data_IF_016860820344
#
_entry.id   IF_016860820344
#
_cell.length_a   1.000
_cell.length_b   1.000
_cell.length_c   1.000
_cell.angle_alpha   90.00
_cell.angle_beta   90.00
_cell.angle_gamma   90.00
#
_symmetry.space_group_name_H-M   'P 1'
#
loop_
_entity.id
_entity.type
_entity.pdbx_description
1 polymer ?
#
# COMPACT_ATOMS: atom_id res chain seq x y z
N UNK A 1 26.76 -52.45 -43.58
CA UNK A 1 27.80 -51.12 -42.83
C UNK A 1 26.54 -50.27 -42.99
N UNK A 2 26.58 -49.52 -41.72
CA UNK A 2 25.55 -48.00 -41.49
C UNK A 2 26.11 -46.95 -41.16
N UNK A 3 26.01 -45.95 -42.13
CA UNK A 3 26.38 -44.42 -41.82
C UNK A 3 25.76 -43.77 -40.58
N UNK A 4 26.70 -43.31 -39.53
CA UNK A 4 25.53 -42.70 -38.68
C UNK A 4 26.41 -41.41 -39.03
N UNK A 5 25.01 -40.02 -39.07
CA UNK A 5 25.29 -38.93 -39.26
C UNK A 5 25.05 -38.66 -37.84
N UNK A 6 26.42 -37.50 -37.59
CA UNK A 6 26.17 -37.52 -36.17
C UNK A 6 26.23 -35.71 -36.66
N UNK A 7 24.53 -35.12 -36.85
CA UNK A 7 24.60 -33.84 -36.77
C UNK A 7 24.85 -33.03 -35.12
N UNK A 8 26.36 -32.27 -35.03
CA UNK A 8 26.45 -31.53 -34.05
C UNK A 8 25.58 -30.33 -34.47
N UNK A 9 24.45 -30.19 -33.47
CA UNK A 9 23.57 -28.87 -33.97
C UNK A 9 24.84 -27.83 -32.18
N UNK A 10 26.03 -26.86 -32.67
CA UNK A 10 26.59 -25.99 -31.55
C UNK A 10 25.28 -25.28 -31.53
N UNK A 11 24.16 -25.22 -30.53
CA UNK A 11 23.75 -24.41 -30.31
C UNK A 11 24.82 -23.47 -28.93
N UNK A 12 25.05 -22.56 -29.74
CA UNK A 12 25.66 -21.61 -28.33
C UNK A 12 24.77 -20.70 -27.57
N UNK A 13 23.79 -21.30 -26.43
CA UNK A 13 23.24 -20.81 -25.39
C UNK A 13 24.16 -19.92 -25.23
N UNK A 14 24.17 -18.38 -25.31
CA UNK A 14 24.69 -17.05 -24.95
C UNK A 14 23.46 -16.81 -23.47
N UNK A 15 23.72 -17.95 -22.56
CA UNK A 15 23.07 -17.22 -21.27
C UNK A 15 23.33 -16.17 -20.54
N UNK A 16 23.27 -15.23 -21.47
CA UNK A 16 23.05 -13.92 -20.34
C UNK A 16 22.01 -14.08 -19.40
N UNK A 17 22.18 -14.31 -18.44
CA UNK A 17 21.49 -14.21 -17.06
C UNK A 17 21.74 -12.93 -16.74
N UNK A 18 21.57 -12.16 -17.53
CA UNK A 18 21.69 -10.74 -16.58
C UNK A 18 20.92 -11.43 -15.28
N UNK A 19 21.11 -11.29 -14.12
CA UNK A 19 20.73 -11.02 -12.77
C UNK A 19 21.26 -9.66 -12.82
N UNK A 20 19.91 -8.79 -12.94
CA UNK A 20 19.90 -7.46 -12.50
C UNK A 20 20.30 -7.72 -10.90
N UNK A 21 21.31 -6.77 -10.73
CA UNK A 21 21.83 -6.59 -9.33
C UNK A 21 20.71 -6.47 -8.15
N UNK A 22 20.32 -7.37 -7.29
CA UNK A 22 19.68 -7.33 -6.30
C UNK A 22 19.43 -6.16 -5.69
N UNK A 23 18.72 -4.82 -5.90
CA UNK A 23 18.81 -3.78 -5.10
C UNK A 23 18.94 -4.15 -3.68
N UNK A 24 20.02 -4.27 -3.02
CA UNK A 24 19.69 -4.18 -1.62
C UNK A 24 19.29 -3.11 -1.00
N UNK A 25 18.47 -3.33 0.41
CA UNK A 25 17.82 -1.94 0.88
C UNK A 25 18.41 -2.16 2.58
N UNK A 26 19.13 -1.15 2.91
CA UNK A 26 18.61 -1.04 4.46
C UNK A 26 17.73 -0.63 4.74
N UNK A 27 16.72 -1.30 6.05
CA UNK A 27 15.73 -0.50 5.93
C UNK A 27 15.43 -0.71 7.76
N UNK A 28 14.84 0.42 8.39
CA UNK A 28 15.04 0.55 9.66
C UNK A 28 12.99 0.72 10.20
N UNK A 29 12.95 0.37 10.71
CA UNK A 29 11.69 0.17 11.17
C UNK A 29 11.31 1.93 11.73
N UNK A 30 10.20 2.14 11.71
CA UNK A 30 9.65 3.65 12.00
C UNK A 30 8.60 3.31 13.08
N UNK A 31 7.44 2.45 12.51
CA UNK A 31 6.37 2.24 13.66
C UNK A 31 5.34 1.09 12.88
N UNK A 32 4.60 0.87 13.91
CA UNK A 32 3.40 -0.35 13.36
C UNK A 32 2.22 0.39 13.88
N UNK A 33 0.97 0.75 13.35
CA UNK A 33 -0.21 0.95 13.96
C UNK A 33 -1.14 -0.62 13.37
N UNK A 34 -2.20 -0.17 13.85
CA UNK A 34 -3.38 -0.79 14.12
C UNK A 34 -4.49 -0.94 13.41
N UNK A 35 -4.62 -1.13 11.82
CA UNK A 35 -5.90 -0.45 11.38
C UNK A 35 -6.31 -0.89 11.10
N UNK A 36 -8.25 -0.88 10.79
CA UNK A 36 -9.00 -1.36 10.58
C UNK A 36 -9.82 -1.64 9.02
N UNK A 37 -9.78 -3.26 8.91
CA UNK A 37 -10.52 -3.64 7.73
C UNK A 37 -11.73 -2.85 6.78
N UNK A 38 -11.37 -2.54 5.76
CA UNK A 38 -12.90 -1.78 5.11
C UNK A 38 -13.10 -2.57 4.32
N UNK A 39 -14.45 -2.37 4.09
CA UNK A 39 -15.18 -2.87 2.24
C UNK A 39 -15.53 -1.52 1.44
N UNK A 40 -15.43 -1.19 0.44
CA UNK A 40 -15.29 -0.49 -0.51
C UNK A 40 -16.95 -0.72 -1.12
N UNK A 41 -17.57 -1.54 -0.88
CA UNK A 41 -18.62 -2.13 -1.84
C UNK A 41 -19.71 -1.34 -0.77
N UNK A 42 -19.30 -1.41 0.78
CA UNK A 42 -20.86 -1.19 1.87
C UNK A 42 -20.21 0.32 2.47
N UNK A 43 -18.66 0.73 2.12
CA UNK A 43 -17.89 1.87 2.78
C UNK A 43 -18.51 1.54 4.25
N UNK A 44 -18.09 0.58 4.49
CA UNK A 44 -17.80 0.38 6.23
C UNK A 44 -16.54 0.01 6.70
N UNK A 45 -16.45 -0.18 8.08
CA UNK A 45 -15.45 -1.05 8.75
C UNK A 45 -16.03 -1.96 8.31
N UNK A 46 -15.42 -3.48 8.37
CA UNK A 46 -15.75 -4.28 8.58
C UNK A 46 -16.06 -5.00 9.53
N UNK A 47 -16.22 -3.97 11.07
CA UNK A 47 -16.83 -4.22 12.37
C UNK A 47 -18.39 -3.72 12.07
N UNK A 48 -18.25 -2.85 11.19
CA UNK A 48 -19.95 -2.35 11.34
C UNK A 48 -20.78 -2.88 10.27
N UNK A 49 -20.19 -3.45 8.95
CA UNK A 49 -21.01 -3.80 8.58
C UNK A 49 -21.39 -5.53 8.95
N UNK A 50 -23.08 -5.43 9.19
CA UNK A 50 -24.01 -6.01 9.50
C UNK A 50 -23.77 -7.53 8.82
N UNK A 51 -24.21 -7.24 7.33
CA UNK A 51 -24.34 -8.21 6.44
C UNK A 51 -23.06 -9.74 6.28
N UNK A 52 -21.54 -8.82 6.52
CA UNK A 52 -20.57 -9.63 6.74
C UNK A 52 -20.43 -9.88 7.82
N UNK A 53 -20.37 -9.78 8.62
CA UNK A 53 -20.71 -9.88 10.45
C UNK A 53 -21.13 -11.20 10.31
N UNK A 54 -23.35 -11.22 10.32
CA UNK A 54 -23.80 -11.91 9.94
C UNK A 54 -23.58 -13.13 8.88
N UNK A 55 -22.90 -12.91 7.78
CA UNK A 55 -22.58 -13.87 7.02
C UNK A 55 -21.14 -14.96 7.40
N UNK A 56 -20.74 -14.46 7.94
CA UNK A 56 -19.37 -14.89 8.04
C UNK A 56 -18.60 -15.22 9.94
N UNK A 57 -19.75 -14.67 10.48
CA UNK A 57 -19.39 -14.76 12.09
C UNK A 57 -17.69 -14.64 12.63
N UNK A 58 -16.92 -13.92 11.68
CA UNK A 58 -15.43 -13.79 11.82
C UNK A 58 -15.01 -12.83 12.69
N UNK A 59 -15.10 -12.55 13.77
CA UNK A 59 -14.28 -11.72 14.53
C UNK A 59 -13.42 -11.35 14.43
N UNK A 60 -11.99 -12.55 14.16
CA UNK A 60 -11.23 -12.60 13.46
C UNK A 60 -11.14 -11.87 12.63
N UNK A 61 -12.11 -11.91 11.08
CA UNK A 61 -11.73 -10.95 10.03
C UNK A 61 -11.99 -9.45 10.07
N UNK A 62 -13.01 -8.89 11.30
CA UNK A 62 -13.04 -7.67 11.24
C UNK A 62 -11.85 -7.25 11.99
N UNK A 63 -11.28 -8.08 13.01
CA UNK A 63 -10.35 -7.14 13.71
C UNK A 63 -9.35 -6.36 13.14
N UNK A 64 -8.57 -5.49 13.46
CA UNK A 64 -7.27 -4.69 13.51
C UNK A 64 -6.76 -5.67 12.36
N UNK A 65 -5.88 -4.82 11.42
CA UNK A 65 -4.22 -5.48 10.93
C UNK A 65 -3.47 -4.44 11.48
N UNK A 66 -2.19 -4.91 11.86
CA UNK A 66 -0.98 -4.48 11.76
C UNK A 66 -0.52 -3.96 10.69
N UNK A 67 0.10 -2.95 10.82
CA UNK A 67 0.57 -2.14 9.26
C UNK A 67 1.70 -1.70 10.11
N UNK A 68 2.78 -2.12 9.54
CA UNK A 68 4.27 -2.23 9.45
C UNK A 68 4.93 -1.04 8.87
N UNK A 69 5.54 0.55 9.03
CA UNK A 69 6.34 0.84 8.47
C UNK A 69 7.75 1.28 8.25
N UNK A 70 8.69 1.42 7.21
CA UNK A 70 9.79 1.30 7.59
C UNK A 70 10.01 2.38 6.37
N UNK A 71 11.98 2.87 6.61
CA UNK A 71 12.22 3.75 5.71
C UNK A 71 13.10 2.81 5.49
N UNK A 72 13.70 2.79 3.99
CA UNK A 72 14.47 1.84 3.30
C UNK A 72 15.37 2.50 2.83
N UNK A 73 16.52 2.55 2.20
CA UNK A 73 17.61 3.39 1.64
C UNK A 73 18.48 2.10 0.77
N UNK A 74 18.62 1.94 -0.57
CA UNK A 74 19.78 0.97 -1.13
C UNK A 74 20.98 1.48 -0.33
N UNK A 75 21.54 -0.07 -0.24
CA UNK A 75 23.05 0.12 0.23
C UNK A 75 23.74 0.09 -1.25
N UNK A 76 23.10 0.15 -2.29
CA UNK A 76 24.33 0.49 -3.42
C UNK A 76 24.14 2.26 -3.26
N UNK A 77 25.62 2.71 -2.82
CA UNK A 77 25.77 3.93 -2.90
C UNK A 77 25.63 5.12 -4.03
N UNK A 78 24.61 5.15 -5.14
CA UNK A 78 24.00 6.40 -5.49
C UNK A 78 23.87 7.57 -4.40
N UNK A 79 24.57 8.61 -4.56
CA UNK A 79 24.24 9.76 -3.81
C UNK A 79 22.69 10.42 -3.62
N UNK A 80 22.29 10.13 -4.68
CA UNK A 80 20.85 10.41 -5.38
C UNK A 80 19.82 9.57 -5.05
N UNK A 81 19.86 8.30 -4.29
CA UNK A 81 18.57 7.88 -3.80
C UNK A 81 18.13 8.18 -2.83
N UNK A 82 16.83 8.50 -3.34
CA UNK A 82 15.69 9.15 -1.91
C UNK A 82 15.42 7.87 -1.49
N UNK A 83 15.11 8.08 -0.06
CA UNK A 83 14.89 7.07 0.92
C UNK A 83 13.37 7.13 0.85
N UNK A 84 12.86 5.79 0.74
CA UNK A 84 11.78 5.14 0.43
C UNK A 84 11.01 4.87 1.77
N UNK A 85 9.49 4.86 1.63
CA UNK A 85 8.38 4.76 3.16
C UNK A 85 7.81 3.30 2.24
N UNK A 86 8.60 2.17 2.80
CA UNK A 86 7.44 0.71 3.11
C UNK A 86 6.74 0.64 3.32
N UNK A 87 5.37 0.22 3.81
CA UNK A 87 4.02 0.16 4.20
C UNK A 87 3.50 -1.56 3.70
N UNK A 88 3.53 -1.69 4.38
CA UNK A 88 2.83 -3.78 4.59
C UNK A 88 2.19 -4.55 5.64
N UNK A 89 1.83 -5.41 5.66
CA UNK A 89 0.97 -5.83 6.40
C UNK A 89 1.21 -7.09 7.54
N UNK A 90 2.75 -7.63 7.98
CA UNK A 90 3.47 -8.12 8.55
C UNK A 90 4.60 -8.14 7.90
N UNK A 91 5.63 -8.95 9.15
CA UNK A 91 6.97 -9.09 8.64
C UNK A 91 7.90 -9.90 7.13
N UNK A 92 7.05 -10.56 6.70
CA UNK A 92 7.29 -11.39 5.16
C UNK A 92 6.67 -10.34 3.94
N UNK A 93 6.60 -8.97 4.32
CA UNK A 93 5.69 -8.32 2.92
C UNK A 93 4.56 -8.92 2.42
N UNK A 94 3.63 -9.99 3.07
CA UNK A 94 2.63 -10.73 2.82
C UNK A 94 1.54 -9.35 1.19
N UNK A 95 1.25 -8.22 2.35
CA UNK A 95 0.69 -7.41 1.38
C UNK A 95 1.22 -5.78 1.37
N UNK A 96 1.67 -5.27 0.37
CA UNK A 96 2.37 -3.76 0.48
C UNK A 96 1.42 -3.07 -0.52
N UNK A 97 1.20 -2.26 0.43
CA UNK A 97 0.20 -1.51 0.35
C UNK A 97 0.72 -0.05 -0.54
N UNK A 98 1.76 0.52 -0.61
CA UNK A 98 2.46 1.59 -1.72
C UNK A 98 3.79 1.67 -0.80
N UNK A 99 4.71 1.46 -1.83
CA UNK A 99 5.75 2.21 -1.07
C UNK A 99 6.25 3.54 -2.27
N UNK A 100 6.66 4.84 -1.21
CA UNK A 100 6.72 6.00 -1.68
C UNK A 100 7.94 6.31 -1.47
N UNK A 101 8.28 7.74 -1.83
CA UNK A 101 9.55 8.29 -1.38
C UNK A 101 8.73 8.88 -0.59
N UNK A 102 10.09 9.97 1.00
CA UNK A 102 9.52 10.52 1.94
C UNK A 102 8.28 11.90 1.54
N UNK A 103 9.01 12.26 0.51
CA UNK A 103 8.46 13.35 0.15
C UNK A 103 6.62 13.42 -0.53
N UNK A 104 7.33 12.18 -1.49
CA UNK A 104 5.38 11.65 -1.54
C UNK A 104 4.53 11.39 -1.04
N UNK A 105 5.00 10.43 0.36
CA UNK A 105 4.24 10.12 1.04
C UNK A 105 3.69 10.91 2.16
N UNK A 106 4.32 12.11 2.25
CA UNK A 106 4.25 13.60 2.87
C UNK A 106 3.31 14.03 1.99
N UNK A 107 3.32 14.38 1.00
CA UNK A 107 2.18 15.12 0.05
C UNK A 107 0.80 14.30 -0.08
N UNK A 108 0.83 12.61 0.08
CA UNK A 108 -0.41 11.90 0.26
C UNK A 108 -0.72 12.07 1.53
N UNK A 109 -0.42 12.33 2.15
CA UNK A 109 -0.84 12.33 3.78
C UNK A 109 -1.50 13.93 3.55
N UNK A 110 -0.88 15.08 3.47
CA UNK A 110 -0.88 16.24 3.55
C UNK A 110 -2.34 16.79 2.67
N UNK A 111 -2.78 15.99 1.37
CA UNK A 111 -3.54 16.32 0.62
C UNK A 111 -4.94 15.49 1.41
N UNK A 112 -4.60 14.20 2.00
CA UNK A 112 -5.63 13.13 2.90
C UNK A 112 -6.11 14.37 4.01
N UNK A 113 -5.20 15.02 4.72
CA UNK A 113 -5.25 15.70 5.81
C UNK A 113 -6.52 17.18 5.92
N UNK A 114 -5.39 17.60 4.70
CA UNK A 114 -6.48 18.60 4.11
C UNK A 114 -7.71 18.96 3.95
N UNK A 115 -7.99 17.93 3.46
CA UNK A 115 -9.61 17.30 2.77
C UNK A 115 -10.46 17.28 4.20
N UNK A 116 -9.54 16.05 4.96
CA UNK A 116 -10.00 15.80 5.96
C UNK A 116 -10.97 16.64 7.35
N UNK A 117 -10.28 17.91 7.34
CA UNK A 117 -10.57 18.94 8.13
C UNK A 117 -11.94 19.54 7.55
N UNK A 118 -12.26 19.22 6.50
CA UNK A 118 -13.27 19.87 5.87
C UNK A 118 -14.65 19.58 6.63
N UNK A 119 -15.52 20.33 6.52
CA UNK A 119 -16.87 20.02 7.33
C UNK A 119 -17.17 18.67 6.60
N UNK A 120 -18.36 17.74 7.22
CA UNK A 120 -18.50 16.70 6.87
C UNK A 120 -19.63 16.66 5.54
N UNK A 121 -20.21 17.59 5.25
CA UNK A 121 -21.27 17.74 3.74
C UNK A 121 -19.83 18.74 2.84
N UNK A 122 -19.42 19.59 3.10
CA UNK A 122 -17.80 19.69 2.49
C UNK A 122 -17.04 18.51 1.60
N UNK A 123 -16.74 17.56 2.23
CA UNK A 123 -16.20 16.34 2.23
C UNK A 123 -16.78 15.49 1.02
N UNK A 124 -18.29 15.43 1.27
CA UNK A 124 -19.16 14.97 0.36
C UNK A 124 -18.96 15.32 -0.98
N UNK A 125 -19.19 16.66 -0.92
CA UNK A 125 -19.00 17.47 -2.41
C UNK A 125 -17.98 17.07 -2.86
N UNK A 126 -16.73 17.04 -2.08
CA UNK A 126 -15.30 17.16 -2.50
C UNK A 126 -14.93 15.79 -2.65
N UNK A 127 -15.01 14.95 -2.28
CA UNK A 127 -14.64 13.64 -2.20
C UNK A 127 -14.09 13.19 -3.82
N UNK A 128 -14.63 13.98 -4.75
CA UNK A 128 -14.72 12.79 -6.35
C UNK A 128 -13.36 13.84 -6.58
N UNK A 129 -12.90 14.88 -6.34
CA UNK A 129 -11.58 16.10 -6.75
C UNK A 129 -11.07 15.74 -5.68
N UNK A 130 -10.97 15.36 -4.35
CA UNK A 130 -9.77 15.00 -3.16
C UNK A 130 -9.37 13.54 -3.70
N UNK A 131 -10.02 12.91 -4.48
CA UNK A 131 -9.41 11.67 -5.21
C UNK A 131 -8.80 11.86 -6.62
N UNK A 132 -9.35 12.73 -7.24
CA UNK A 132 -8.43 12.99 -8.52
C UNK A 132 -6.86 13.75 -7.82
N UNK A 133 -6.90 14.57 -7.00
CA UNK A 133 -5.82 15.18 -6.44
C UNK A 133 -4.76 14.06 -5.56
N UNK A 134 -5.50 12.80 -5.33
CA UNK A 134 -4.59 12.36 -4.37
C UNK A 134 -3.63 11.40 -5.49
N UNK A 135 -4.97 10.74 -6.60
CA UNK A 135 -4.15 10.11 -7.78
C UNK A 135 -3.11 10.92 -8.77
N UNK A 136 -2.91 12.55 -8.57
CA UNK A 136 -2.06 12.85 -8.98
C UNK A 136 -0.14 12.81 -8.27
N UNK A 137 -0.99 12.96 -6.59
CA UNK A 137 0.49 12.86 -5.85
C UNK A 137 0.94 11.35 -4.96
N UNK A 138 0.09 10.43 -5.66
CA UNK A 138 0.69 9.03 -4.73
C UNK A 138 1.22 8.64 -6.07
N UNK A 139 2.29 8.38 -6.05
CA UNK A 139 3.61 7.42 -6.96
C UNK A 139 3.86 6.58 -5.98
N UNK A 140 3.56 5.48 -5.97
CA UNK A 140 3.98 4.00 -5.94
C UNK A 140 4.41 3.24 -6.49
N UNK A 141 6.09 3.14 -6.29
CA UNK A 141 6.73 2.17 -6.64
C UNK A 141 6.45 0.92 -6.87
N UNK A 142 5.65 0.09 -6.07
CA UNK A 142 5.58 -1.05 -5.56
C UNK A 142 4.68 -1.28 -4.34
N UNK A 143 3.23 -1.73 -4.99
CA UNK A 143 2.68 -2.52 -4.50
C UNK A 143 1.74 -3.67 -4.70
N UNK A 144 0.75 -4.44 -3.86
CA UNK A 144 -0.27 -5.14 -4.41
C UNK A 144 -1.52 -5.08 -4.94
N UNK A 145 -1.48 -3.43 -5.47
CA UNK A 145 -2.60 -2.84 -6.07
C UNK A 145 -3.27 -3.59 -7.27
N UNK A 146 -3.74 -3.53 -7.97
CA UNK A 146 -3.80 -3.92 -9.39
C UNK A 146 -3.87 -2.28 -10.14
N UNK A 147 -2.93 -2.38 -10.98
CA UNK A 147 -2.63 -1.78 -11.77
C UNK A 147 -3.96 -0.71 -13.01
N UNK A 148 -5.27 -1.34 -12.49
CA UNK A 148 -6.42 -0.47 -12.93
C UNK A 148 -7.39 0.03 -12.06
N UNK A 149 -6.15 0.19 -10.76
CA UNK A 149 -7.18 0.59 -9.73
C UNK A 149 -6.77 1.73 -8.84
N UNK A 150 -6.90 2.75 -8.41
CA UNK A 150 -5.45 3.95 -7.24
C UNK A 150 -5.31 3.01 -5.74
N UNK A 151 -4.42 3.27 -5.92
CA UNK A 151 -3.47 2.16 -4.54
C UNK A 151 -3.95 3.26 -3.59
N UNK A 152 -4.48 4.19 -3.14
CA UNK A 152 -4.84 5.52 -2.31
C UNK A 152 -5.60 6.23 -2.86
N UNK A 153 -7.42 5.81 -1.88
CA UNK A 153 -8.18 6.96 -2.30
C UNK A 153 -8.83 7.78 -0.85
N UNK A 154 -9.11 8.47 -1.11
CA UNK A 154 -10.32 8.81 0.29
C UNK A 154 -12.05 8.35 0.55
N UNK A 155 -12.21 8.26 1.36
CA UNK A 155 -13.79 8.03 1.81
C UNK A 155 -14.17 8.39 2.85
N UNK A 156 -15.82 8.13 3.42
CA UNK A 156 -16.12 8.72 4.18
C UNK A 156 -17.09 7.55 5.13
N UNK A 157 -16.58 6.87 6.23
CA UNK A 157 -17.67 5.32 6.63
C UNK A 157 -18.28 5.77 6.89
N UNK A 158 -19.55 5.25 6.19
CA UNK A 158 -21.06 5.32 6.24
C UNK A 158 -21.49 4.93 7.28
N UNK A 159 -20.99 5.01 8.66
CA UNK A 159 -21.64 4.88 9.99
C UNK A 159 -21.20 5.64 10.63
N UNK A 160 -19.87 5.85 10.70
CA UNK A 160 -19.61 7.11 11.66
C UNK A 160 -19.20 8.25 10.95
N UNK A 161 -19.47 8.54 9.87
CA UNK A 161 -19.28 9.54 9.14
C UNK A 161 -17.58 10.06 8.92
N UNK A 162 -16.41 9.27 9.87
CA UNK A 162 -15.20 9.57 9.97
C UNK A 162 -14.33 9.44 8.14
N UNK A 163 -13.60 10.57 8.37
CA UNK A 163 -12.95 10.39 6.53
C UNK A 163 -11.84 9.90 6.89
N UNK A 164 -11.52 8.44 5.59
CA UNK A 164 -10.65 8.15 5.97
C UNK A 164 -9.93 8.13 4.24
N UNK A 165 -8.42 7.81 5.08
CA UNK A 165 -7.69 7.20 3.27
C UNK A 165 -7.36 5.76 3.41
N UNK A 166 -8.07 5.14 2.47
CA UNK A 166 -8.01 3.77 1.93
C UNK A 166 -7.19 3.51 1.05
N UNK A 167 -6.55 2.57 1.47
CA UNK A 167 -5.38 1.49 1.04
C UNK A 167 -6.20 0.64 -0.42
N UNK A 168 -5.83 0.37 -1.23
CA UNK A 168 -6.22 -0.73 -2.27
C UNK A 168 -5.75 -1.57 -2.76
N UNK A 169 -4.77 -2.24 -1.77
CA UNK A 169 -3.41 -2.85 -1.88
C UNK A 169 -4.62 -4.53 -1.60
N UNK A 170 -4.25 -5.75 -2.32
CA UNK A 170 -4.65 -7.07 -2.20
C UNK A 170 -4.11 -7.89 -1.46
N UNK A 171 -4.60 -8.54 -0.75
CA UNK A 171 -4.20 -9.85 -0.24
C UNK A 171 -3.50 -11.01 -1.03
N UNK A 172 -2.67 -11.75 -1.42
CA UNK A 172 -2.62 -12.52 -2.76
C UNK A 172 -2.99 -13.82 -2.35
N UNK A 173 -2.83 -13.73 -1.07
CA UNK A 173 -3.12 -15.21 -0.47
C UNK A 173 -4.66 -15.51 -0.06
N UNK A 174 -5.54 -14.56 0.13
CA UNK A 174 -7.11 -14.30 0.21
C UNK A 174 -7.74 -14.93 -1.16
N UNK A 175 -8.20 -16.22 -1.43
CA UNK A 175 -8.85 -15.85 -2.83
C UNK A 175 -10.24 -15.50 -3.17
N UNK A 176 -10.50 -14.90 -4.31
CA UNK A 176 -11.84 -14.37 -4.95
C UNK A 176 -12.05 -13.28 -4.14
N UNK A 177 -13.09 -12.60 -3.36
CA UNK A 177 -13.67 -11.69 -3.18
C UNK A 177 -12.92 -11.22 -2.14
N UNK A 178 -12.54 -12.42 -1.05
CA UNK A 178 -11.57 -11.96 0.02
C UNK A 178 -10.09 -11.23 -0.26
N UNK A 179 -9.61 -11.23 -1.48
CA UNK A 179 -8.40 -10.48 -1.42
C UNK A 179 -8.78 -9.44 -1.99
N UNK A 180 -10.03 -8.60 -1.58
CA UNK A 180 -10.43 -7.38 -2.09
C UNK A 180 -10.51 -6.71 -0.85
N UNK A 181 -10.18 -7.05 0.47
CA UNK A 181 -10.53 -6.65 2.03
C UNK A 181 -9.63 -6.12 2.09
N UNK A 182 -9.58 -4.19 1.71
CA UNK A 182 -8.66 -4.00 2.03
C UNK A 182 -8.52 -2.65 3.71
N UNK A 183 -7.47 -1.87 3.77
CA UNK A 183 -7.32 -1.20 5.07
C UNK A 183 -8.06 -0.31 4.56
N UNK A 184 -8.45 0.61 5.74
CA UNK A 184 -8.61 2.17 6.10
C UNK A 184 -7.79 2.87 7.05
N UNK A 185 -7.75 4.40 7.11
CA UNK A 185 -6.42 4.57 8.08
C UNK A 185 -7.58 5.88 8.60
N UNK A 186 -7.38 6.24 9.68
CA UNK A 186 -8.21 7.25 10.31
C UNK A 186 -7.36 8.70 10.01
N UNK A 187 -7.76 9.51 10.44
CA UNK A 187 -6.94 11.36 10.63
C UNK A 187 -6.16 11.28 11.11
N UNK A 188 -6.09 10.01 12.90
CA UNK A 188 -5.00 9.63 13.57
C UNK A 188 -4.15 9.20 13.59
N UNK A 189 -4.48 7.66 12.46
CA UNK A 189 -3.24 7.03 12.05
C UNK A 189 -2.01 7.78 11.19
N UNK A 190 -3.23 9.18 10.31
CA UNK A 190 -2.62 9.39 8.81
C UNK A 190 -1.41 10.63 9.59
N UNK A 191 -1.74 11.08 10.53
CA UNK A 191 -1.48 12.45 11.34
C UNK A 191 0.17 11.64 11.97
N UNK A 192 0.17 10.72 12.79
CA UNK A 192 0.86 9.81 13.40
C UNK A 192 1.99 9.09 12.13
N UNK A 193 1.69 8.48 10.78
CA UNK A 193 2.63 8.82 10.05
C UNK A 193 3.30 9.39 9.66
N UNK A 194 2.51 10.64 9.40
CA UNK A 194 2.99 11.89 8.98
C UNK A 194 4.22 12.30 9.36
N UNK A 195 3.79 12.83 10.72
CA UNK A 195 4.56 13.17 11.84
C UNK A 195 6.00 12.23 12.03
N UNK A 196 5.77 10.53 12.05
CA UNK A 196 7.27 10.26 12.09
C UNK A 196 7.61 10.30 10.98
N UNK A 197 7.46 9.85 9.90
CA UNK A 197 8.01 10.32 8.92
C UNK A 197 8.82 11.55 8.02
N UNK A 198 7.87 12.29 8.65
CA UNK A 198 8.72 14.02 8.93
C UNK A 198 9.61 13.78 9.65
N UNK A 199 10.00 13.69 10.78
CA UNK A 199 11.03 13.88 12.07
C UNK A 199 11.67 12.99 10.97
N UNK A 200 11.32 11.63 11.18
CA UNK A 200 13.10 10.53 10.40
C UNK A 200 13.66 11.67 8.68
N UNK A 201 12.75 12.35 8.37
CA UNK A 201 13.27 13.20 7.18
C UNK A 201 13.99 14.29 7.97
N UNK A 202 13.96 15.20 8.70
CA UNK A 202 14.28 15.80 8.99
C UNK A 202 15.80 15.44 10.27
N UNK A 203 16.37 14.38 10.39
CA UNK A 203 17.13 14.29 10.93
C UNK A 203 18.31 13.59 10.14
N UNK A 204 18.32 14.14 9.10
CA UNK A 204 19.65 13.33 8.26
C UNK A 204 19.83 15.07 7.04
#
# INVERSE_FOLDING_TARGET
>A
MKIIKLLILSTALSACATTSPTEHYDCTGLTGLEVLRFSKKSHLFLKHDAQFYERYSMATASAPRMVLVQACRSVNNDENMTTRINMYSDLWSRVRYCTQSVSDSLKTYDTFLNWAKQPVTQRQKTLSQANQQLALVTQCTSSTVPKSEPAWYVDIEQFTQEPLLVSNARDPRLHGAFSNDTVAFTVEDIQQLRNKIFQYGEQK
#
